data_IF_740975209024
#
_entry.id   IF_740975209024
#
_cell.length_a   1.000
_cell.length_b   1.000
_cell.length_c   1.000
_cell.angle_alpha   90.00
_cell.angle_beta   90.00
_cell.angle_gamma   90.00
#
_symmetry.space_group_name_H-M   'P 1'
#
loop_
_entity.id
_entity.type
_entity.pdbx_description
1 polymer ?
#
# COMPACT_ATOMS: atom_id res chain seq x y z
N UNK A 1 -24.20 5.02 -14.49
CA UNK A 1 -23.44 5.38 -13.82
C UNK A 1 -22.59 6.08 -14.99
N UNK A 2 -23.39 7.52 -14.89
CA UNK A 2 -23.02 9.02 -15.84
C UNK A 2 -21.86 9.43 -15.27
N UNK A 3 -20.16 9.06 -15.54
CA UNK A 3 -19.56 10.30 -15.06
C UNK A 3 -20.01 11.81 -15.53
N UNK A 4 -19.56 12.92 -14.96
CA UNK A 4 -19.72 14.05 -15.22
C UNK A 4 -19.34 14.71 -16.73
N UNK A 5 -19.73 14.99 -17.04
CA UNK A 5 -19.26 15.54 -18.66
C UNK A 5 -18.21 16.18 -18.48
N UNK A 6 -17.07 15.94 -18.60
CA UNK A 6 -15.45 16.33 -18.18
C UNK A 6 -14.56 17.12 -19.28
N UNK A 7 -15.80 18.41 -19.23
CA UNK A 7 -15.32 19.09 -20.41
C UNK A 7 -13.88 19.62 -20.27
N UNK A 8 -12.86 19.40 -21.31
CA UNK A 8 -11.52 19.87 -21.00
C UNK A 8 -10.45 18.49 -20.61
N UNK A 9 -9.06 18.94 -20.52
CA UNK A 9 -7.98 18.05 -20.11
C UNK A 9 -8.54 17.16 -18.90
N UNK A 10 -8.28 16.38 -18.62
CA UNK A 10 -8.66 15.52 -17.54
C UNK A 10 -7.90 13.97 -17.72
N UNK A 11 -7.47 13.68 -16.20
CA UNK A 11 -7.13 12.44 -15.90
C UNK A 11 -8.15 11.57 -15.89
N UNK A 12 -7.64 10.34 -16.68
CA UNK A 12 -9.25 8.87 -17.03
C UNK A 12 -9.09 8.39 -15.77
N UNK A 13 -9.91 7.95 -15.31
CA UNK A 13 -10.42 7.03 -14.39
C UNK A 13 -9.82 5.98 -14.07
N UNK A 14 -9.57 5.75 -12.87
CA UNK A 14 -7.87 4.53 -12.92
C UNK A 14 -8.19 3.47 -11.60
N UNK A 15 -8.00 2.58 -11.34
CA UNK A 15 -7.78 1.54 -10.09
C UNK A 15 -6.11 1.62 -10.02
N UNK A 16 -6.14 1.40 -8.98
CA UNK A 16 -4.79 1.85 -8.14
C UNK A 16 -4.48 0.38 -7.64
N UNK A 17 -5.35 -0.82 -7.34
CA UNK A 17 -5.54 -2.08 -6.31
C UNK A 17 -6.18 -1.42 -5.30
N UNK A 18 -6.20 -0.59 -4.66
CA UNK A 18 -6.72 -0.13 -3.28
C UNK A 18 -8.25 0.38 -3.67
N UNK A 19 -8.08 1.45 -4.74
CA UNK A 19 -9.05 2.50 -4.94
C UNK A 19 -9.12 2.80 -6.18
N UNK A 20 -11.09 2.78 -6.87
CA UNK A 20 -10.90 3.69 -8.19
C UNK A 20 -11.12 4.87 -7.76
N UNK A 21 -10.47 5.87 -8.77
CA UNK A 21 -10.50 7.31 -8.74
C UNK A 21 -11.06 7.73 -9.91
N UNK A 22 -11.71 8.92 -9.42
CA UNK A 22 -13.17 9.29 -10.41
C UNK A 22 -12.07 9.84 -12.00
N UNK A 23 -12.72 10.19 -13.17
CA UNK A 23 -12.01 11.25 -13.73
C UNK A 23 -11.84 12.68 -13.58
N UNK A 24 -10.81 13.37 -13.03
CA UNK A 24 -10.43 14.31 -12.89
C UNK A 24 -9.95 15.58 -13.28
N UNK A 25 -10.31 16.41 -13.32
CA UNK A 25 -9.33 17.94 -14.13
C UNK A 25 -8.43 17.86 -14.32
N UNK A 26 -7.61 18.48 -15.37
CA UNK A 26 -6.25 18.87 -14.93
C UNK A 26 -5.68 19.47 -14.23
N UNK A 27 -4.62 19.80 -13.26
CA UNK A 27 -4.14 20.62 -12.39
C UNK A 27 -5.22 20.76 -11.32
N UNK A 28 -5.19 19.58 -11.31
CA UNK A 28 -6.75 19.05 -9.59
C UNK A 28 -5.87 17.95 -9.10
N UNK A 29 -6.75 18.06 -7.55
CA UNK A 29 -6.36 16.68 -7.02
C UNK A 29 -7.64 15.84 -6.45
N UNK A 30 -7.52 14.51 -6.57
CA UNK A 30 -8.90 13.97 -6.51
C UNK A 30 -8.59 13.30 -5.02
N UNK A 31 -9.71 13.26 -4.07
CA UNK A 31 -9.58 13.04 -3.00
C UNK A 31 -10.63 12.02 -2.80
N UNK A 32 -10.26 11.26 -1.63
CA UNK A 32 -11.08 9.55 -1.58
C UNK A 32 -11.26 9.21 0.20
N UNK A 33 -12.12 8.97 0.27
CA UNK A 33 -11.94 8.42 2.51
C UNK A 33 -11.52 6.79 2.76
N UNK A 34 -10.44 6.86 3.31
CA UNK A 34 -9.07 5.30 3.02
C UNK A 34 -10.07 4.41 3.12
N UNK A 35 -9.33 3.43 2.34
CA UNK A 35 -10.18 2.40 2.35
C UNK A 35 -10.27 1.31 3.64
N UNK A 36 -11.29 0.43 3.93
CA UNK A 36 -11.32 0.10 5.14
C UNK A 36 -10.51 -1.11 5.57
N UNK A 37 -11.05 -2.15 4.64
CA UNK A 37 -10.34 -3.50 4.82
C UNK A 37 -8.78 -3.82 4.45
N UNK A 38 -7.88 -2.33 4.37
CA UNK A 38 -6.34 -2.08 5.16
C UNK A 38 -6.21 -1.89 6.74
N UNK A 39 -5.62 -3.05 7.10
CA UNK A 39 -5.34 -3.43 8.37
C UNK A 39 -4.11 -2.15 8.35
N UNK A 40 -4.35 -0.97 9.62
CA UNK A 40 -3.73 0.30 9.16
C UNK A 40 -4.51 1.63 9.65
N UNK A 41 -5.69 1.70 8.53
CA UNK A 41 -6.19 2.46 8.02
C UNK A 41 -7.15 3.22 8.97
N UNK A 42 -7.64 4.49 9.09
CA UNK A 42 -8.48 5.20 9.28
C UNK A 42 -9.63 5.44 8.21
N UNK A 43 -10.88 4.98 7.96
CA UNK A 43 -11.64 5.34 7.12
C UNK A 43 -12.04 6.79 7.32
N UNK A 44 -12.45 7.52 8.14
CA UNK A 44 -12.60 8.84 8.05
C UNK A 44 -11.26 10.02 7.70
N UNK A 45 -10.20 9.63 7.51
CA UNK A 45 -8.95 10.16 6.82
C UNK A 45 -9.18 9.74 5.43
N UNK A 46 -8.44 10.81 4.68
CA UNK A 46 -8.35 10.98 3.12
C UNK A 46 -7.00 10.58 2.20
N UNK A 47 -7.12 9.87 1.35
CA UNK A 47 -5.96 9.64 0.41
C UNK A 47 -6.61 10.69 -0.60
N UNK A 48 -5.14 11.12 -1.05
CA UNK A 48 -5.25 11.72 -2.72
C UNK A 48 -4.38 11.41 -3.64
N UNK A 49 -4.71 11.80 -5.00
CA UNK A 49 -4.53 11.56 -6.43
C UNK A 49 -4.15 12.40 -7.53
N UNK A 50 -2.99 13.49 -7.78
CA UNK A 50 -2.54 14.57 -8.29
C UNK A 50 -2.92 14.29 -9.70
N UNK A 51 -4.17 14.61 -9.94
CA UNK A 51 -3.52 15.24 -11.95
C UNK A 51 -2.82 16.60 -12.71
N UNK A 52 -2.08 15.96 -12.94
CA UNK A 52 -1.25 17.18 -14.06
C UNK A 52 -2.22 18.13 -14.45
N UNK A 53 -1.06 19.13 -14.97
CA UNK A 53 -1.65 20.17 -16.04
C UNK A 53 -2.06 19.52 -17.69
N UNK A 54 -0.87 18.10 -17.44
CA UNK A 54 -1.59 17.46 -19.10
C UNK A 54 -2.04 16.36 -18.99
N UNK A 55 -3.18 16.47 -18.00
CA UNK A 55 -4.33 15.19 -18.14
C UNK A 55 -3.44 14.11 -17.83
N UNK A 56 -2.49 14.04 -17.12
CA UNK A 56 -1.74 12.53 -16.66
C UNK A 56 -1.77 13.03 -15.16
N UNK A 57 -2.34 11.59 -14.65
CA UNK A 57 -1.89 11.00 -13.61
C UNK A 57 -0.27 11.69 -13.05
N UNK A 58 -0.14 11.57 -11.65
CA UNK A 58 0.92 11.92 -10.90
C UNK A 58 2.09 10.92 -10.75
N UNK A 59 3.46 11.13 -11.72
CA UNK A 59 4.54 9.95 -11.27
C UNK A 59 5.15 10.02 -10.17
N UNK A 60 5.36 8.54 -9.57
CA UNK A 60 6.59 8.77 -8.34
C UNK A 60 7.99 8.56 -9.17
N UNK A 61 8.61 10.14 -8.40
CA UNK A 61 10.39 9.91 -9.09
C UNK A 61 10.94 8.74 -9.50
N UNK A 62 10.82 8.36 -8.29
CA UNK A 62 11.98 6.91 -8.42
C UNK A 62 11.37 5.85 -8.95
N UNK A 63 10.02 5.75 -8.68
CA UNK A 63 9.47 4.24 -9.57
C UNK A 63 8.86 4.42 -11.07
N UNK A 64 8.32 5.82 -11.53
CA UNK A 64 7.82 6.17 -12.97
C UNK A 64 6.47 5.91 -13.19
N UNK A 65 5.98 5.23 -11.97
CA UNK A 65 4.59 4.55 -11.79
C UNK A 65 3.78 5.98 -11.43
N UNK A 66 2.01 5.71 -11.94
CA UNK A 66 1.19 6.43 -11.85
C UNK A 66 1.06 6.31 -9.54
N UNK A 67 1.19 7.20 -9.30
CA UNK A 67 1.20 7.37 -7.46
C UNK A 67 -0.12 7.56 -6.87
N UNK A 68 -0.19 7.13 -5.51
CA UNK A 68 -1.62 7.99 -4.71
C UNK A 68 -1.04 8.29 -3.57
N UNK A 69 -1.53 9.04 -3.23
CA UNK A 69 -0.40 9.27 -1.45
C UNK A 69 -2.30 8.67 -0.48
N UNK A 70 -1.52 8.03 0.07
CA UNK A 70 -1.97 6.70 1.31
C UNK A 70 -1.56 7.71 3.02
N UNK A 71 -0.35 8.51 2.61
CA UNK A 71 0.10 8.24 4.08
C UNK A 71 -0.61 9.45 4.81
N UNK A 72 -1.56 10.02 4.19
CA UNK A 72 -2.92 10.57 5.39
C UNK A 72 -3.57 9.44 6.08
N UNK A 73 -3.56 8.04 6.23
CA UNK A 73 -4.59 7.16 6.09
C UNK A 73 -4.51 6.17 7.27
N UNK A 74 -2.90 6.84 8.12
CA UNK A 74 -2.66 5.64 9.25
C UNK A 74 -2.64 7.23 10.42
N UNK A 75 -3.19 6.60 11.48
CA UNK A 75 -3.11 7.85 12.58
C UNK A 75 -2.34 8.07 13.35
N UNK A 76 -1.15 8.96 13.43
CA UNK A 76 0.46 9.26 14.43
C UNK A 76 0.33 7.88 15.63
N UNK A 77 -0.90 7.89 16.05
CA UNK A 77 -0.84 7.34 17.43
C UNK A 77 -1.00 5.49 16.86
N UNK A 78 -1.55 5.13 16.38
CA UNK A 78 -1.59 4.26 15.85
C UNK A 78 -0.29 3.64 14.84
N UNK A 79 0.78 4.13 14.41
CA UNK A 79 2.17 3.95 13.74
C UNK A 79 2.98 2.88 14.79
N UNK A 80 2.69 3.06 16.25
CA UNK A 80 3.76 2.09 16.62
C UNK A 80 2.33 0.78 17.42
N UNK A 81 1.80 1.13 17.21
CA UNK A 81 1.13 -0.67 17.32
C UNK A 81 0.56 -1.46 15.95
N UNK A 82 1.02 -0.57 14.83
CA UNK A 82 1.39 -1.18 13.72
C UNK A 82 2.41 -1.67 13.73
N UNK A 83 4.08 -0.87 14.06
CA UNK A 83 4.94 -1.29 13.89
C UNK A 83 5.54 -2.57 14.85
N UNK A 84 4.59 -2.55 15.84
CA UNK A 84 4.54 -3.69 16.74
C UNK A 84 4.02 -5.28 16.39
N UNK A 85 3.01 -5.47 15.30
CA UNK A 85 2.37 -6.16 14.83
C UNK A 85 3.04 -6.75 13.99
N UNK A 86 3.98 -5.79 12.67
CA UNK A 86 5.05 -6.24 11.93
C UNK A 86 6.13 -6.99 12.72
N UNK A 87 6.77 -6.09 13.96
CA UNK A 87 7.73 -6.39 14.48
C UNK A 87 7.67 -8.51 15.03
N UNK A 88 6.45 -8.17 15.92
CA UNK A 88 6.18 -9.65 15.94
C UNK A 88 5.80 -10.83 15.12
N UNK A 89 5.18 -10.18 13.71
CA UNK A 89 4.77 -11.38 12.81
C UNK A 89 6.13 -11.60 12.31
N UNK A 90 7.49 -10.62 11.94
CA UNK A 90 8.46 -10.82 11.40
C UNK A 90 9.40 -12.05 12.41
N UNK A 91 9.52 -11.55 13.54
CA UNK A 91 10.19 -12.51 14.71
C UNK A 91 9.94 -13.66 14.72
N UNK A 92 8.40 -13.95 14.94
CA UNK A 92 7.30 -15.47 14.44
C UNK A 92 7.79 -16.09 13.37
N UNK A 93 8.18 -15.64 12.45
CA UNK A 93 8.75 -16.04 11.02
C UNK A 93 10.20 -16.33 11.17
N UNK A 94 10.86 -15.39 11.54
CA UNK A 94 12.39 -15.77 12.24
C UNK A 94 12.61 -16.78 12.97
N UNK A 95 11.71 -16.94 14.08
CA UNK A 95 12.03 -18.04 15.46
C UNK A 95 11.82 -19.33 14.55
N UNK A 96 10.50 -19.09 13.48
CA UNK A 96 10.27 -20.60 12.92
C UNK A 96 11.61 -20.87 11.75
N UNK A 97 12.10 -20.14 11.25
CA UNK A 97 13.54 -20.27 10.29
C UNK A 97 14.40 -20.92 10.83
N UNK A 98 14.84 -20.16 11.58
CA UNK A 98 15.60 -21.02 12.95
C UNK A 98 15.54 -22.53 13.90
N UNK A 99 13.99 -22.71 13.96
CA UNK A 99 13.87 -24.15 14.58
C UNK A 99 14.29 -24.37 12.98
N UNK A 100 13.95 -24.62 11.77
CA UNK A 100 13.99 -25.48 10.68
C UNK A 100 15.07 -25.57 10.69
N UNK A 101 16.08 -24.65 10.66
CA UNK A 101 17.18 -24.66 10.24
C UNK A 101 18.11 -25.98 11.13
N UNK A 102 17.41 -25.39 12.63
CA UNK A 102 18.48 -26.54 13.74
C UNK A 102 17.52 -28.09 13.58
N UNK A 103 16.21 -27.83 13.31
CA UNK A 103 15.81 -29.35 12.89
C UNK A 103 17.07 -29.98 11.57
N UNK A 104 17.06 -29.31 10.68
CA UNK A 104 18.16 -29.64 9.70
C UNK A 104 19.20 -29.78 10.18
N UNK A 105 19.93 -29.12 10.92
CA UNK A 105 21.55 -29.75 11.55
C UNK A 105 20.97 -30.83 11.81
N UNK A 106 20.14 -31.12 12.87
CA UNK A 106 19.69 -32.35 13.43
C UNK A 106 19.65 -33.69 12.60
N UNK A 107 19.32 -33.81 11.35
CA UNK A 107 18.94 -34.61 10.76
C UNK A 107 20.12 -34.78 10.12
N UNK A 108 20.76 -33.72 9.55
CA UNK A 108 22.24 -34.22 8.91
C UNK A 108 23.36 -34.98 9.79
N UNK A 109 23.12 -35.09 10.95
CA UNK A 109 23.88 -35.73 11.99
C UNK A 109 23.45 -37.26 12.25
N UNK A 110 21.89 -37.50 11.75
CA UNK A 110 21.40 -38.47 12.26
C UNK A 110 21.21 -39.84 10.31
N UNK A 111 21.97 -38.71 9.25
CA UNK A 111 22.71 -39.83 8.00
C UNK A 111 24.02 -40.01 7.84
N UNK A 112 24.97 -39.91 8.88
CA UNK A 112 26.49 -40.52 8.91
C UNK A 112 26.90 -41.27 9.68
N UNK A 113 26.31 -42.05 10.11
CA UNK A 113 26.77 -43.32 11.06
C UNK A 113 26.52 -44.57 10.01
N UNK A 114 27.34 -45.25 9.74
CA UNK A 114 27.62 -46.49 8.67
C UNK A 114 27.02 -47.21 9.47
#
# INVERSE_FOLDING_TARGET
>A
LSWPDVSGVYCAGTFDTWRCWPHTPANSTAYAACPDFVPGFAPELMAHKLCTENGTWWHHPDSGRPWSNYTTCVREEDVSHFADIFITFTSLKTMGLHVAEHQAQGGAQRGLNP
#
